data_IF_504498920649
#
_entry.id   IF_504498920649
#
_cell.length_a   1.000
_cell.length_b   1.000
_cell.length_c   1.000
_cell.angle_alpha   90.00
_cell.angle_beta   90.00
_cell.angle_gamma   90.00
#
_symmetry.space_group_name_H-M   'P 1'
#
loop_
_entity.id
_entity.type
_entity.pdbx_description
1 polymer ?
#
# COMPACT_ATOMS: atom_id res chain seq x y z
N UNK A 1 -53.10 -18.98 31.39
CA UNK A 1 -52.94 -17.51 30.68
C UNK A 1 -51.34 -17.78 30.67
N UNK A 2 -50.49 -17.96 29.85
CA UNK A 2 -49.38 -17.28 29.78
C UNK A 2 -49.07 -16.57 29.29
N UNK A 3 -48.50 -15.35 29.43
CA UNK A 3 -48.11 -13.95 29.31
C UNK A 3 -46.82 -14.19 28.51
N UNK A 4 -46.41 -14.28 27.22
CA UNK A 4 -45.09 -14.15 26.75
C UNK A 4 -44.78 -12.45 26.61
N UNK A 5 -43.80 -11.98 27.22
CA UNK A 5 -43.00 -11.10 27.58
C UNK A 5 -42.42 -10.68 26.17
N UNK A 6 -42.50 -9.84 25.23
CA UNK A 6 -41.55 -9.90 24.04
C UNK A 6 -40.65 -8.70 24.44
N UNK A 7 -39.80 -8.84 24.67
CA UNK A 7 -38.13 -7.95 24.82
C UNK A 7 -38.02 -7.28 23.16
N UNK A 8 -38.40 -5.98 23.50
CA UNK A 8 -37.89 -5.28 21.93
C UNK A 8 -36.40 -4.64 22.33
N UNK A 9 -35.51 -5.62 21.58
CA UNK A 9 -34.05 -5.21 21.67
C UNK A 9 -34.03 -3.96 20.70
N UNK A 10 -33.87 -3.09 20.89
CA UNK A 10 -33.38 -1.71 20.57
C UNK A 10 -32.15 -1.30 20.11
N UNK A 11 -31.89 -1.68 18.82
CA UNK A 11 -30.26 -1.25 18.28
C UNK A 11 -30.21 -0.22 18.15
N UNK A 12 -29.68 0.41 19.52
CA UNK A 12 -28.64 1.84 19.14
C UNK A 12 -27.78 1.80 18.15
N UNK A 13 -28.65 2.05 16.89
CA UNK A 13 -27.74 2.98 16.02
C UNK A 13 -26.39 3.99 16.31
N UNK A 14 -25.87 3.96 16.92
CA UNK A 14 -24.46 4.95 16.83
C UNK A 14 -24.92 6.13 15.62
N UNK A 15 -24.76 7.49 16.53
CA UNK A 15 -25.34 8.35 15.10
C UNK A 15 -24.09 8.58 14.02
N UNK A 16 -24.32 8.22 13.05
CA UNK A 16 -23.96 8.29 11.33
C UNK A 16 -23.18 9.95 12.06
N UNK A 17 -21.77 9.91 12.39
CA UNK A 17 -21.28 11.07 12.56
C UNK A 17 -21.09 11.48 11.05
N UNK A 18 -20.76 12.83 10.65
CA UNK A 18 -19.77 13.17 9.25
C UNK A 18 -18.72 12.50 8.89
N UNK A 19 -19.20 11.89 7.66
CA UNK A 19 -17.96 11.24 6.92
C UNK A 19 -17.34 12.07 5.68
N UNK A 20 -16.27 12.19 5.57
CA UNK A 20 -15.79 12.74 4.16
C UNK A 20 -14.96 11.57 3.56
N UNK A 21 -15.63 11.66 1.99
CA UNK A 21 -15.29 10.40 0.80
C UNK A 21 -14.14 11.61 0.02
N UNK A 22 -12.68 10.52 0.12
CA UNK A 22 -11.96 11.24 -0.84
C UNK A 22 -11.74 9.88 -1.79
N UNK A 23 -11.43 10.36 -2.92
CA UNK A 23 -10.78 9.44 -4.12
C UNK A 23 -9.04 10.15 -3.92
N UNK A 24 -8.02 8.76 -3.91
CA UNK A 24 -6.99 9.10 -4.26
C UNK A 24 -6.68 9.96 -5.64
N UNK A 25 -6.21 10.70 -5.75
CA UNK A 25 -5.84 11.33 -6.84
C UNK A 25 -4.67 10.87 -7.64
N UNK A 26 -4.56 11.31 -9.36
CA UNK A 26 -3.32 10.32 -9.37
C UNK A 26 -1.76 11.56 -9.56
N UNK A 27 -2.15 12.33 -8.86
CA UNK A 27 -1.01 13.12 -7.90
C UNK A 27 -0.02 12.69 -7.07
N UNK A 28 -0.97 11.55 -6.32
CA UNK A 28 -0.66 10.29 -5.24
C UNK A 28 0.90 9.78 -6.06
N UNK A 29 1.83 9.40 -4.93
CA UNK A 29 3.21 8.63 -5.44
C UNK A 29 3.52 7.65 -4.44
N UNK A 30 3.23 6.58 -5.26
CA UNK A 30 3.24 5.01 -4.54
C UNK A 30 4.38 4.17 -5.01
N UNK A 31 5.36 4.41 -4.21
CA UNK A 31 7.20 4.28 -4.69
C UNK A 31 7.40 2.47 -3.73
N UNK A 32 8.48 1.93 -4.32
CA UNK A 32 9.00 0.54 -3.68
C UNK A 32 10.61 1.03 -4.24
N UNK A 33 11.40 0.82 -3.15
CA UNK A 33 12.92 0.91 -3.30
C UNK A 33 13.39 -0.39 -2.36
N UNK A 34 14.22 -0.96 -3.81
CA UNK A 34 14.71 -2.03 -3.13
C UNK A 34 16.46 -1.74 -3.50
N UNK A 35 16.82 -2.82 -2.21
CA UNK A 35 18.20 -2.37 -1.74
C UNK A 35 19.00 -3.32 -2.31
N UNK A 36 20.37 -3.12 -2.49
CA UNK A 36 21.57 -4.26 -2.66
C UNK A 36 21.36 -5.23 -1.19
N UNK A 37 21.82 -6.39 -1.30
CA UNK A 37 22.25 -7.21 -0.94
C UNK A 37 23.53 -8.01 -1.42
N UNK A 38 24.51 -8.37 -0.45
CA UNK A 38 25.50 -9.33 0.06
C UNK A 38 27.06 -9.00 -0.11
N UNK A 39 27.62 -9.44 0.44
CA UNK A 39 29.42 -9.28 0.56
C UNK A 39 29.69 -8.28 -0.64
N UNK A 40 29.63 -8.43 -1.53
CA UNK A 40 29.90 -7.32 -2.97
C UNK A 40 28.99 -6.62 -3.14
N UNK A 41 28.71 -5.77 -2.03
CA UNK A 41 27.78 -5.29 -2.65
C UNK A 41 27.91 -3.91 -3.67
N UNK A 42 29.12 -3.95 -4.02
CA UNK A 42 29.18 -3.11 -5.05
C UNK A 42 28.78 -3.27 -6.37
N UNK A 43 28.32 -4.32 -6.78
CA UNK A 43 27.88 -5.11 -7.95
C UNK A 43 26.23 -4.95 -7.84
N UNK A 44 25.34 -3.93 -8.77
CA UNK A 44 24.37 -4.05 -8.90
C UNK A 44 23.74 -2.34 -8.74
N UNK A 45 22.26 -1.96 -8.33
CA UNK A 45 21.99 -0.87 -8.11
C UNK A 45 20.62 -0.75 -7.54
N UNK A 46 20.42 0.26 -7.02
CA UNK A 46 18.86 0.65 -6.08
C UNK A 46 17.75 0.23 -6.86
N UNK A 47 16.54 -0.11 -7.02
CA UNK A 47 15.80 0.42 -7.76
C UNK A 47 14.43 1.21 -7.32
N UNK A 48 14.20 2.32 -8.01
CA UNK A 48 13.13 2.90 -7.48
C UNK A 48 11.94 2.21 -8.41
N UNK A 49 10.83 1.75 -7.98
CA UNK A 49 9.54 1.29 -8.82
C UNK A 49 8.48 1.91 -8.41
N UNK A 50 7.46 2.49 -9.55
CA UNK A 50 6.71 3.66 -8.75
C UNK A 50 5.35 3.00 -9.90
N UNK A 51 4.28 2.96 -9.30
CA UNK A 51 2.98 2.61 -9.68
C UNK A 51 2.61 3.55 -10.58
N UNK A 52 2.13 3.42 -11.77
CA UNK A 52 1.33 4.48 -12.84
C UNK A 52 -0.07 4.75 -12.82
N UNK A 53 -0.64 3.42 -12.70
CA UNK A 53 -2.13 3.07 -12.34
C UNK A 53 -2.80 2.56 -11.01
N UNK A 54 -3.11 3.47 -10.20
CA UNK A 54 -3.97 2.92 -9.39
C UNK A 54 -5.23 3.60 -8.94
N UNK A 55 -6.18 3.05 -8.02
CA UNK A 55 -7.47 3.97 -7.35
C UNK A 55 -7.15 3.17 -5.97
N UNK A 56 -7.64 4.47 -5.36
CA UNK A 56 -7.82 4.23 -4.01
C UNK A 56 -9.32 5.26 -3.04
N UNK A 57 -10.04 5.03 -2.24
CA UNK A 57 -10.64 5.67 -1.28
C UNK A 57 -10.56 5.59 0.08
N UNK A 58 -10.67 6.89 0.60
CA UNK A 58 -10.38 6.97 2.08
C UNK A 58 -11.76 7.45 2.72
N UNK A 59 -12.27 6.90 3.28
CA UNK A 59 -13.63 7.40 4.58
C UNK A 59 -13.03 7.85 5.62
N UNK A 60 -12.69 9.11 5.81
CA UNK A 60 -12.52 9.81 7.04
C UNK A 60 -13.29 10.52 7.80
N UNK A 61 -13.49 10.18 9.25
CA UNK A 61 -14.39 10.55 10.19
C UNK A 61 -13.25 11.56 11.17
N UNK A 62 -13.81 12.67 11.65
CA UNK A 62 -13.09 13.34 12.09
C UNK A 62 -13.16 13.11 13.62
N UNK A 63 -14.22 12.77 14.09
CA UNK A 63 -15.54 12.79 14.78
C UNK A 63 -14.62 11.39 15.53
N UNK A 64 -14.22 9.99 15.23
CA UNK A 64 -14.26 8.63 15.66
C UNK A 64 -12.97 8.27 14.20
N UNK A 65 -11.95 8.67 14.27
CA UNK A 65 -10.85 8.25 13.72
C UNK A 65 -11.01 6.58 13.23
N UNK A 66 -10.67 5.82 14.63
CA UNK A 66 -11.12 4.86 14.54
C UNK A 66 -11.82 3.86 13.42
N UNK A 67 -13.10 4.78 12.94
CA UNK A 67 -14.23 4.40 11.96
C UNK A 67 -13.98 4.35 10.79
N UNK A 68 -12.62 5.54 10.51
CA UNK A 68 -11.95 5.71 9.04
C UNK A 68 -11.73 4.31 8.55
N UNK A 69 -11.52 4.49 6.94
CA UNK A 69 -11.40 3.36 6.20
C UNK A 69 -10.44 3.95 4.92
N UNK A 70 -8.96 3.32 4.57
CA UNK A 70 -8.59 3.47 3.21
C UNK A 70 -8.35 2.27 2.62
N UNK A 71 -8.66 2.25 1.64
CA UNK A 71 -8.40 0.78 0.09
C UNK A 71 -7.44 1.93 -0.61
N UNK A 72 -6.75 0.79 -0.94
CA UNK A 72 -5.77 0.95 -2.24
C UNK A 72 -5.74 -0.12 -3.12
N UNK A 73 -5.48 0.06 -4.40
CA UNK A 73 -5.21 -0.81 -5.33
C UNK A 73 -4.42 -0.32 -6.28
N UNK A 74 -3.54 -1.38 -6.97
CA UNK A 74 -2.43 -0.79 -7.71
C UNK A 74 -2.11 -1.71 -9.20
N UNK A 75 -2.34 -1.65 -9.93
CA UNK A 75 -2.53 -2.23 -10.96
C UNK A 75 -0.67 -2.78 -11.10
N UNK A 76 -0.61 -3.95 -11.33
CA UNK A 76 0.96 -5.02 -11.00
C UNK A 76 1.61 -4.38 -12.79
N UNK A 77 0.60 -4.24 -13.33
CA UNK A 77 1.34 -4.13 -15.16
C UNK A 77 1.78 -2.93 -15.47
N UNK A 78 1.19 -2.20 -14.22
CA UNK A 78 1.55 -0.26 -14.23
C UNK A 78 3.09 0.02 -14.07
N UNK A 79 3.51 -1.27 -13.21
CA UNK A 79 5.03 -0.42 -12.29
C UNK A 79 6.20 -0.76 -12.86
N UNK A 80 6.69 0.46 -13.35
CA UNK A 80 7.93 1.16 -13.51
C UNK A 80 8.98 1.36 -12.99
N UNK A 81 10.29 0.75 -13.08
CA UNK A 81 11.10 0.71 -13.01
C UNK A 81 11.92 2.23 -13.50
N UNK A 82 12.19 3.31 -12.49
CA UNK A 82 12.80 4.12 -12.40
C UNK A 82 14.19 4.50 -12.47
N UNK A 83 15.21 3.36 -12.02
CA UNK A 83 16.29 3.86 -11.78
C UNK A 83 17.08 2.42 -11.95
N UNK A 84 18.58 1.94 -12.06
CA UNK A 84 19.75 3.60 -13.09
C UNK A 84 18.89 4.20 -14.44
N UNK A 85 19.47 5.02 -14.89
CA UNK A 85 18.82 5.78 -16.16
C UNK A 85 19.36 4.97 -17.25
N UNK A 86 19.97 4.09 -16.85
CA UNK A 86 20.41 1.93 -18.47
C UNK A 86 18.94 2.05 -18.33
N UNK A 87 18.57 2.24 -19.96
CA UNK A 87 17.45 1.64 -20.59
C UNK A 87 17.68 0.39 -20.62
N UNK A 88 18.41 -0.65 -21.16
CA UNK A 88 18.64 -1.74 -21.23
C UNK A 88 18.40 -2.83 -20.22
N UNK A 89 18.91 -1.95 -19.10
CA UNK A 89 19.06 -2.90 -17.27
C UNK A 89 17.41 -2.29 -16.93
N UNK A 90 17.11 -1.35 -17.17
CA UNK A 90 15.71 -1.04 -16.69
C UNK A 90 14.66 -1.75 -17.22
N UNK A 91 14.56 -2.27 -19.24
CA UNK A 91 14.09 -3.08 -19.43
C UNK A 91 14.11 -4.74 -18.73
N UNK A 92 15.41 -5.16 -18.46
CA UNK A 92 15.60 -6.61 -17.99
C UNK A 92 14.87 -6.93 -16.65
N UNK A 93 15.19 -5.41 -15.83
CA UNK A 93 14.52 -5.58 -14.57
C UNK A 93 12.97 -5.02 -14.61
N UNK A 94 12.91 -4.53 -15.62
CA UNK A 94 11.34 -5.14 -15.35
C UNK A 94 10.36 -5.84 -16.08
N UNK A 95 11.04 -6.72 -17.22
CA UNK A 95 10.49 -7.76 -17.01
C UNK A 95 10.59 -8.75 -16.37
N UNK A 96 11.60 -9.02 -15.80
CA UNK A 96 11.90 -10.05 -14.48
C UNK A 96 11.34 -9.75 -13.19
N UNK A 97 10.88 -8.39 -13.12
CA UNK A 97 9.89 -7.89 -11.78
C UNK A 97 8.52 -8.65 -12.75
N UNK A 98 8.13 -8.55 -13.82
CA UNK A 98 6.76 -8.76 -14.32
C UNK A 98 6.43 -10.39 -14.41
N UNK A 99 7.43 -11.11 -14.58
CA UNK A 99 7.39 -12.01 -14.96
C UNK A 99 7.69 -13.48 -13.92
N UNK A 100 9.02 -12.96 -12.84
CA UNK A 100 9.40 -14.04 -11.85
C UNK A 100 9.04 -13.31 -10.48
N UNK A 101 9.41 -11.97 -10.36
CA UNK A 101 8.94 -11.54 -9.34
C UNK A 101 7.83 -11.50 -8.73
N UNK A 102 6.66 -10.49 -9.69
CA UNK A 102 5.02 -10.93 -8.99
C UNK A 102 4.24 -11.50 -10.27
N UNK A 103 4.66 -12.43 -11.15
CA UNK A 103 3.65 -12.99 -11.83
C UNK A 103 2.30 -12.61 -12.06
N UNK A 104 2.66 -10.94 -13.50
CA UNK A 104 1.11 -10.26 -13.02
C UNK A 104 0.32 -11.02 -13.78
N UNK A 105 0.45 -11.78 -14.24
CA UNK A 105 -0.39 -12.37 -15.52
C UNK A 105 -1.09 -13.08 -14.60
N UNK A 106 -0.72 -14.00 -13.53
CA UNK A 106 -2.10 -13.93 -12.06
C UNK A 106 -2.16 -13.63 -11.25
N UNK A 107 -1.68 -12.41 -11.14
CA UNK A 107 -1.54 -11.47 -9.95
C UNK A 107 -1.47 -10.30 -10.30
N UNK A 108 -2.73 -9.70 -10.82
CA UNK A 108 -3.00 -8.81 -11.89
C UNK A 108 -2.57 -7.10 -10.67
N UNK A 109 -3.24 -7.12 -9.55
CA UNK A 109 -3.77 -6.03 -8.61
C UNK A 109 -2.43 -6.50 -7.04
N UNK A 110 -1.89 -5.50 -6.88
CA UNK A 110 -1.31 -5.16 -5.17
C UNK A 110 -2.50 -4.34 -4.26
N UNK A 111 -2.99 -4.66 -3.19
CA UNK A 111 -4.63 -4.02 -2.75
C UNK A 111 -3.87 -4.01 -0.96
N UNK A 112 -3.98 -2.76 -0.34
CA UNK A 112 -4.08 -2.31 0.71
C UNK A 112 -5.42 -2.20 1.47
N UNK A 113 -5.60 -2.78 2.53
CA UNK A 113 -6.97 -2.41 3.25
C UNK A 113 -6.77 -2.20 4.86
N UNK A 114 -7.04 -0.95 4.85
CA UNK A 114 -6.96 -0.77 6.69
C UNK A 114 -8.44 -1.60 7.23
N UNK A 115 -7.27 -2.11 8.78
CA UNK A 115 -8.49 -2.93 9.72
C UNK A 115 -8.69 -2.17 10.96
N UNK A 116 -7.68 -1.43 11.12
CA UNK A 116 -7.56 -0.67 12.41
C UNK A 116 -6.77 0.57 12.75
N UNK A 117 -7.75 1.73 12.98
CA UNK A 117 -6.91 3.26 12.53
C UNK A 117 -7.22 3.80 13.68
N UNK A 118 -6.07 4.32 14.78
CA UNK A 118 -5.87 4.90 16.17
C UNK A 118 -4.90 6.05 15.68
N UNK A 119 -4.96 7.32 16.99
CA UNK A 119 -4.66 8.41 16.95
C UNK A 119 -5.15 9.59 16.50
N UNK A 120 -4.64 10.67 17.06
CA UNK A 120 -5.24 11.99 16.59
C UNK A 120 -4.89 12.41 14.75
N UNK A 121 -5.66 14.20 14.87
CA UNK A 121 -5.20 14.50 13.98
C UNK A 121 -3.93 15.18 13.66
N UNK A 122 -3.13 14.87 11.87
CA UNK A 122 -1.76 14.73 11.99
C UNK A 122 -0.89 13.67 12.32
N UNK A 123 -1.06 12.72 13.19
CA UNK A 123 -0.24 11.60 12.90
C UNK A 123 -1.06 10.53 13.46
N UNK A 124 -1.17 9.09 12.95
CA UNK A 124 -1.60 8.12 12.71
C UNK A 124 -1.23 7.12 13.28
N UNK A 125 -1.48 5.80 13.16
CA UNK A 125 -1.42 4.75 13.53
C UNK A 125 -2.07 3.90 12.84
N UNK A 126 -2.15 2.51 11.88
CA UNK A 126 -2.39 2.15 11.29
C UNK A 126 -2.17 0.69 10.61
N UNK A 127 -3.63 -0.35 11.31
CA UNK A 127 -2.86 -2.09 10.94
C UNK A 127 -3.42 -1.97 9.39
N UNK A 128 -2.89 -2.55 8.48
CA UNK A 128 -3.22 -2.36 6.89
C UNK A 128 -2.94 -3.85 6.69
N UNK A 129 -4.09 -4.71 6.18
CA UNK A 129 -4.22 -5.81 5.01
C UNK A 129 -3.57 -5.80 4.06
N UNK A 130 -2.00 -5.85 4.07
CA UNK A 130 -1.33 -5.98 2.71
C UNK A 130 -1.13 -7.23 2.16
N UNK A 131 -1.89 -7.22 0.46
CA UNK A 131 -1.98 -8.47 -0.09
C UNK A 131 -0.55 -8.15 -1.55
N UNK A 132 -0.17 -8.88 -1.54
CA UNK A 132 1.06 -9.47 -2.97
C UNK A 132 0.99 -10.49 -3.41
N UNK A 133 1.10 -10.42 -4.48
CA UNK A 133 1.46 -12.25 -4.89
C UNK A 133 0.29 -12.83 -4.32
N UNK A 134 -1.28 -12.74 -4.06
CA UNK A 134 -1.93 -13.62 -3.69
C UNK A 134 -1.87 -13.92 -1.88
N UNK A 135 -0.45 -12.89 -1.55
CA UNK A 135 -0.53 -13.48 0.04
C UNK A 135 -0.85 -12.27 0.82
N UNK A 136 -1.22 -12.25 2.05
CA UNK A 136 -2.07 -10.80 2.41
C UNK A 136 -1.21 -10.95 4.07
N UNK A 137 -0.63 -10.21 4.39
CA UNK A 137 -0.16 -10.28 5.42
C UNK A 137 -0.46 -8.85 6.70
N UNK A 138 -0.32 -8.92 7.83
CA UNK A 138 -0.65 -7.47 7.94
C UNK A 138 0.18 -6.44 8.42
N UNK A 139 0.33 -5.32 8.11
CA UNK A 139 1.33 -4.17 8.24
C UNK A 139 0.73 -3.14 8.82
N UNK A 140 1.74 -3.05 10.19
CA UNK A 140 1.87 -1.43 10.99
C UNK A 140 2.14 -0.81 9.91
N UNK A 141 1.70 0.52 10.32
CA UNK A 141 1.70 1.69 9.36
C UNK A 141 1.77 2.82 10.30
N UNK A 142 2.68 4.09 10.19
CA UNK A 142 2.62 5.41 10.77
C UNK A 142 2.06 6.08 9.62
N UNK A 143 1.53 6.72 9.37
CA UNK A 143 0.65 7.98 8.49
C UNK A 143 0.60 9.41 9.42
N UNK A 144 1.55 10.65 8.56
CA UNK A 144 1.35 11.60 8.87
C UNK A 144 0.15 12.19 7.61
N UNK A 145 -0.24 12.92 8.66
CA UNK A 145 -1.93 13.37 7.79
C UNK A 145 -2.58 15.02 7.96
N UNK A 146 -2.65 15.29 6.60
CA UNK A 146 -3.26 17.05 6.67
C UNK A 146 -4.28 16.78 5.99
N UNK A 147 -5.34 17.77 6.71
CA UNK A 147 -6.38 17.90 5.89
C UNK A 147 -6.63 19.25 5.23
N UNK A 148 -6.78 19.64 4.23
CA UNK A 148 -7.02 20.87 4.02
C UNK A 148 -9.15 21.18 3.80
N UNK A 149 -9.18 21.66 2.81
CA UNK A 149 -10.90 22.34 2.58
C UNK A 149 -11.39 20.92 2.01
N UNK A 150 -10.72 20.72 0.54
CA UNK A 150 -11.41 19.99 -0.15
C UNK A 150 -10.16 18.31 -0.50
N UNK A 151 -9.11 18.95 0.21
CA UNK A 151 -7.86 17.38 0.01
C UNK A 151 -7.60 17.12 1.15
N UNK A 152 -6.82 15.75 1.58
CA UNK A 152 -6.24 15.13 2.25
C UNK A 152 -5.25 15.02 1.45
N UNK A 153 -3.63 14.70 2.45
CA UNK A 153 -2.60 14.12 2.11
C UNK A 153 -2.33 13.12 3.15
N UNK A 154 -1.91 12.13 3.05
CA UNK A 154 -1.37 11.35 3.64
C UNK A 154 0.32 10.64 3.41
N UNK A 155 1.20 10.94 4.04
CA UNK A 155 2.48 10.08 3.95
C UNK A 155 2.71 8.73 4.81
N UNK A 156 3.03 7.70 4.44
CA UNK A 156 3.75 6.41 5.54
C UNK A 156 5.30 6.37 4.44
N UNK A 157 6.07 5.68 5.06
CA UNK A 157 6.75 4.89 5.04
C UNK A 157 7.05 3.60 5.70
N UNK A 158 7.36 2.31 5.45
CA UNK A 158 7.22 1.14 6.15
C UNK A 158 8.42 -0.05 4.95
N UNK A 159 8.87 -1.07 5.96
CA UNK A 159 9.41 -2.31 4.82
C UNK A 159 9.01 -3.09 5.71
N UNK A 160 9.36 -4.65 4.31
CA UNK A 160 8.42 -5.56 4.18
C UNK A 160 9.41 -6.43 4.05
N UNK A 161 9.33 -7.79 4.09
CA UNK A 161 10.24 -8.90 3.86
C UNK A 161 9.63 -9.51 2.47
N UNK A 162 10.45 -9.81 1.22
CA UNK A 162 9.52 -9.96 0.23
C UNK A 162 9.30 -11.60 0.14
N UNK A 163 9.55 -12.21 1.06
CA UNK A 163 9.96 -13.69 1.66
C UNK A 163 8.75 -13.91 2.09
N UNK A 164 8.09 -13.04 3.07
CA UNK A 164 6.78 -12.95 3.80
C UNK A 164 5.25 -13.23 2.32
N UNK A 165 5.90 -12.78 1.61
CA UNK A 165 4.73 -12.63 0.59
C UNK A 165 4.86 -13.63 -0.60
N UNK A 166 5.84 -14.69 -0.81
CA UNK A 166 6.23 -15.86 -1.41
C UNK A 166 7.29 -15.51 -2.48
N UNK A 167 7.48 -14.03 -2.52
CA UNK A 167 8.09 -13.69 -3.66
C UNK A 167 10.17 -14.04 -3.45
N UNK A 168 10.47 -14.84 -4.11
CA UNK A 168 12.14 -15.22 -3.97
C UNK A 168 12.82 -13.84 -4.49
N UNK A 169 13.84 -12.92 -3.69
CA UNK A 169 14.56 -11.98 -3.94
C UNK A 169 15.15 -12.48 -4.83
N UNK A 170 15.48 -11.27 -5.78
CA UNK A 170 15.74 -11.63 -7.21
C UNK A 170 17.51 -12.21 -7.48
N UNK A 171 18.13 -12.74 -7.95
CA UNK A 171 19.59 -13.26 -7.75
C UNK A 171 19.90 -13.19 -9.33
N UNK A 172 21.12 -12.74 -9.63
CA UNK A 172 21.54 -12.28 -11.24
C UNK A 172 22.94 -12.39 -11.37
N UNK A 173 23.26 -12.21 -12.49
CA UNK A 173 24.82 -11.72 -12.79
C UNK A 173 25.64 -13.13 -12.92
N UNK A 174 26.70 -12.48 -13.80
CA UNK A 174 27.63 -14.10 -13.65
C UNK A 174 27.80 -14.59 -11.79
N UNK A 175 27.54 -16.00 -11.75
CA UNK A 175 27.48 -16.64 -10.23
C UNK A 175 26.85 -16.18 -9.63
N UNK A 176 25.54 -15.46 -10.06
CA UNK A 176 24.48 -14.82 -9.18
C UNK A 176 24.93 -13.41 -7.90
N UNK A 177 25.70 -13.21 -8.14
CA UNK A 177 26.71 -12.29 -7.10
C UNK A 177 25.75 -10.98 -7.24
N UNK A 178 25.02 -10.62 -8.22
CA UNK A 178 24.02 -9.38 -8.09
C UNK A 178 22.64 -10.19 -6.77
N UNK A 179 22.46 -9.48 -6.21
CA UNK A 179 21.37 -9.97 -5.41
C UNK A 179 20.77 -8.66 -4.77
N UNK A 180 19.32 -8.86 -4.85
CA UNK A 180 18.35 -7.92 -4.19
C UNK A 180 18.02 -8.43 -2.56
N UNK A 181 17.65 -7.45 -1.85
CA UNK A 181 18.16 -7.70 -0.25
C UNK A 181 16.32 -8.27 -0.28
N UNK A 182 16.08 -9.01 0.85
CA UNK A 182 14.40 -9.41 1.14
C UNK A 182 13.99 -8.42 1.58
N UNK A 183 14.47 -7.42 2.03
CA UNK A 183 13.88 -6.07 2.81
C UNK A 183 13.81 -5.12 1.60
N UNK A 184 12.68 -4.60 1.45
CA UNK A 184 12.05 -3.16 0.29
C UNK A 184 11.13 -2.51 1.57
N UNK A 185 11.35 -1.40 0.85
CA UNK A 185 11.05 0.19 1.60
C UNK A 185 9.68 0.43 0.85
N UNK A 186 8.31 0.67 0.92
CA UNK A 186 7.43 1.04 0.89
C UNK A 186 7.49 2.58 0.92
N UNK A 187 6.59 3.48 0.17
CA UNK A 187 6.77 4.96 0.48
C UNK A 187 5.40 5.47 -0.38
N UNK A 188 4.99 5.66 0.50
CA UNK A 188 3.37 6.13 -0.07
C UNK A 188 3.25 8.14 0.76
N UNK A 189 2.85 8.44 -0.78
CA UNK A 189 2.36 9.95 -0.23
C UNK A 189 0.93 9.96 -1.30
N UNK A 190 0.01 10.37 -0.67
CA UNK A 190 -1.41 10.32 -0.87
C UNK A 190 -1.93 11.76 -1.28
N UNK A 191 -2.72 11.98 -2.36
CA UNK A 191 -3.76 12.96 -2.05
C UNK A 191 -5.07 12.76 -2.38
N UNK A 192 -5.71 12.74 -1.74
CA UNK A 192 -7.05 12.42 -1.29
C UNK A 192 -7.52 13.78 -2.21
N UNK A 193 -8.71 13.64 -2.97
CA UNK A 193 -9.69 14.86 -3.21
C UNK A 193 -11.43 14.21 -2.62
N UNK A 194 -12.08 15.45 -2.30
CA UNK A 194 -13.33 14.94 -1.81
C UNK A 194 -14.12 14.78 -3.01
N UNK A 195 -15.11 13.56 -3.32
CA UNK A 195 -16.00 13.80 -4.24
C UNK A 195 -17.26 14.67 -3.40
N UNK A 196 -17.52 15.33 -4.01
CA UNK A 196 -18.63 15.88 -4.43
C UNK A 196 -19.96 15.34 -4.97
N UNK A 197 -21.05 14.76 -4.41
CA UNK A 197 -22.29 14.06 -5.27
C UNK A 197 -22.59 15.08 -6.09
#
# INVERSE_FOLDING_TARGET
>A
MLIAALIAITALQAPAGDSVVYIVAPASRLEVTTTKSGLLGFAGHEHTIRARAFTGRIVYRQDLVSASRVEITVLTDSLEVLTPPDTEEIRRVTESMRTEVLDVAHYPEIRLVSHQIEGTSGRLTMTAALTIKGQTREVPLTVDLGIGRDTLRASSSFRIKQTDFGIRPFRGGPGGMVRVADQVTFSINLVGVVTRP
#
